data_IF_117384592283
#
_entry.id   IF_117384592283
#
_cell.length_a   1.000
_cell.length_b   1.000
_cell.length_c   1.000
_cell.angle_alpha   90.00
_cell.angle_beta   90.00
_cell.angle_gamma   90.00
#
_symmetry.space_group_name_H-M   'P 1'
#
loop_
_entity.id
_entity.type
_entity.pdbx_description
1 polymer ?
#
# COMPACT_ATOMS: atom_id res chain seq x y z
N UNK A 1 7.46 4.29 -10.30
CA UNK A 1 8.72 4.87 -9.61
C UNK A 1 9.74 3.41 -10.00
N UNK A 2 11.02 3.75 -10.09
CA UNK A 2 11.92 3.34 -10.71
C UNK A 2 11.91 2.08 -9.40
N UNK A 3 11.94 0.70 -9.82
CA UNK A 3 11.73 -0.70 -8.61
C UNK A 3 11.00 -1.22 -8.36
N UNK A 4 9.27 -1.13 -8.86
CA UNK A 4 8.03 -1.27 -8.64
C UNK A 4 7.72 -2.53 -9.32
N UNK A 5 8.17 -3.26 -10.45
CA UNK A 5 8.46 -4.28 -11.10
C UNK A 5 9.10 -5.22 -10.59
N UNK A 6 10.08 -4.85 -9.51
CA UNK A 6 10.72 -6.03 -8.61
C UNK A 6 9.89 -6.38 -7.63
N UNK A 7 8.76 -5.57 -7.22
CA UNK A 7 7.94 -5.99 -5.89
C UNK A 7 6.83 -7.39 -6.12
N UNK A 8 6.74 -8.29 -5.28
CA UNK A 8 5.92 -9.40 -5.00
C UNK A 8 4.78 -9.22 -4.80
N UNK A 9 4.64 -7.86 -3.78
CA UNK A 9 3.56 -7.62 -3.06
C UNK A 9 2.99 -6.29 -3.13
N UNK A 10 1.66 -6.06 -3.75
CA UNK A 10 1.00 -4.61 -3.19
C UNK A 10 0.36 -4.24 -2.47
N UNK A 11 0.50 -3.53 -1.76
CA UNK A 11 -0.38 -2.91 -0.81
C UNK A 11 -1.37 -1.48 -0.93
N UNK A 12 -2.47 -1.35 -1.27
CA UNK A 12 -3.53 -0.11 -1.56
C UNK A 12 -3.53 0.55 -0.15
N UNK A 13 -3.65 1.65 0.21
CA UNK A 13 -3.80 1.97 1.54
C UNK A 13 -5.23 3.96 1.28
N UNK A 14 -5.91 3.86 1.92
CA UNK A 14 -6.90 5.04 1.50
C UNK A 14 -7.63 5.27 3.39
N UNK A 15 -7.87 6.70 3.56
CA UNK A 15 -8.71 6.86 4.36
C UNK A 15 -9.98 7.61 3.57
N UNK A 16 -10.80 7.47 4.97
CA UNK A 16 -11.95 8.34 4.82
C UNK A 16 -12.61 7.84 3.07
N UNK A 17 -12.92 8.54 2.37
CA UNK A 17 -13.64 8.25 1.14
C UNK A 17 -12.63 7.75 0.01
N UNK A 18 -10.82 8.17 0.57
CA UNK A 18 -10.18 7.37 -0.79
C UNK A 18 -9.96 5.98 -0.43
N UNK A 19 -10.36 5.44 0.74
CA UNK A 19 -10.46 3.89 0.93
C UNK A 19 -11.72 2.87 -0.31
N UNK A 20 -12.56 3.50 -0.96
CA UNK A 20 -12.87 3.38 -2.24
C UNK A 20 -11.66 3.31 -3.13
N UNK A 21 -11.03 3.84 -3.48
CA UNK A 21 -10.35 4.11 -4.37
C UNK A 21 -9.12 3.06 -4.42
N UNK A 22 -8.73 2.72 -2.76
CA UNK A 22 -7.72 1.86 -2.64
C UNK A 22 -8.14 0.54 -2.87
N UNK A 23 -9.20 -0.10 -2.59
CA UNK A 23 -10.33 -0.82 -2.75
C UNK A 23 -10.20 -1.09 -4.22
N UNK A 24 -10.47 -0.15 -5.39
CA UNK A 24 -10.57 -0.40 -6.78
C UNK A 24 -9.14 -0.83 -7.63
N UNK A 25 -7.88 0.12 -6.68
CA UNK A 25 -6.71 -0.02 -7.27
C UNK A 25 -6.28 -1.47 -7.12
N UNK A 26 -6.26 -2.24 -5.88
CA UNK A 26 -6.36 -3.18 -5.53
C UNK A 26 -6.69 -4.16 -6.33
N UNK A 27 -8.23 -4.07 -6.80
CA UNK A 27 -8.83 -5.14 -7.82
C UNK A 27 -8.71 -4.85 -9.42
N UNK A 28 -7.77 -3.98 -9.46
CA UNK A 28 -7.39 -3.84 -10.94
C UNK A 28 -5.84 -4.11 -10.77
N UNK A 29 -5.01 -4.04 -9.56
CA UNK A 29 -3.74 -4.64 -9.92
C UNK A 29 -3.97 -6.30 -10.23
N UNK A 30 -4.34 -6.84 -8.81
CA UNK A 30 -4.86 -8.47 -9.12
C UNK A 30 -5.09 -8.60 -10.64
N UNK A 31 -6.26 -8.40 -10.98
CA UNK A 31 -6.76 -8.54 -12.40
C UNK A 31 -5.89 -8.05 -13.57
N UNK A 32 -5.00 -6.76 -13.57
CA UNK A 32 -4.34 -6.60 -14.84
C UNK A 32 -3.16 -7.35 -14.54
N UNK A 33 -2.37 -7.35 -13.45
CA UNK A 33 -1.05 -8.10 -13.03
C UNK A 33 -0.67 -9.42 -12.68
N UNK A 34 -1.72 -10.08 -11.76
CA UNK A 34 -2.14 -11.12 -10.86
C UNK A 34 -0.97 -11.00 -10.05
N UNK A 35 -1.11 -9.94 -9.61
CA UNK A 35 -0.12 -9.77 -8.82
C UNK A 35 -0.67 -9.89 -7.42
N UNK A 36 0.02 -10.44 -6.33
CA UNK A 36 -0.01 -10.30 -4.92
C UNK A 36 -0.33 -8.98 -4.56
N UNK A 37 -2.03 -9.31 -3.97
CA UNK A 37 -2.41 -7.22 -4.02
C UNK A 37 -3.27 -7.28 -2.72
N UNK A 38 -3.36 -6.49 -1.78
CA UNK A 38 -4.10 -6.40 -0.35
C UNK A 38 -4.70 -4.74 -0.54
N UNK A 39 -5.71 -4.36 0.25
CA UNK A 39 -6.45 -2.94 0.27
C UNK A 39 -6.51 -2.87 2.11
N UNK A 40 -6.33 -1.62 2.48
CA UNK A 40 -6.55 -2.05 3.79
C UNK A 40 -7.28 -0.14 3.86
N UNK A 41 -7.94 0.70 5.21
CA UNK A 41 -7.86 1.49 5.76
C UNK A 41 -6.42 2.13 6.09
N UNK A 42 -5.92 3.19 6.24
CA UNK A 42 -4.37 3.39 6.32
C UNK A 42 -4.16 3.19 7.96
N UNK A 43 -5.10 3.25 8.57
CA UNK A 43 -4.98 2.95 9.92
C UNK A 43 -4.91 1.69 10.26
N UNK A 44 -5.60 1.07 9.91
CA UNK A 44 -5.83 -0.70 9.89
C UNK A 44 -4.52 -1.65 9.32
N UNK A 45 -4.05 -1.07 8.35
CA UNK A 45 -2.62 -1.27 8.25
C UNK A 45 -1.35 -1.78 9.13
N UNK A 46 -1.59 -0.92 10.40
CA UNK A 46 -1.04 -1.15 11.63
C UNK A 46 -1.25 -2.50 12.46
N UNK A 47 -2.32 -3.04 12.32
CA UNK A 47 -3.12 -4.14 12.89
C UNK A 47 -3.21 -5.66 12.54
N UNK A 48 -1.61 -5.69 12.25
CA UNK A 48 -1.45 -6.66 11.68
C UNK A 48 -0.95 -6.74 10.17
N UNK A 49 -1.63 -6.06 8.90
CA UNK A 49 -1.19 -6.42 7.89
C UNK A 49 0.28 -5.71 7.53
N UNK A 50 0.74 -4.54 8.35
CA UNK A 50 2.21 -4.07 7.90
C UNK A 50 3.60 -5.50 8.47
N UNK A 51 3.06 -6.15 9.31
CA UNK A 51 3.97 -7.31 10.21
C UNK A 51 4.61 -8.40 9.06
N UNK A 52 3.97 -8.54 7.56
CA UNK A 52 3.96 -9.19 6.54
C UNK A 52 4.78 -8.33 5.61
N UNK A 53 5.18 -7.00 5.65
CA UNK A 53 5.08 -6.66 4.87
C UNK A 53 7.49 -6.24 4.75
N UNK A 54 7.97 -6.28 3.80
CA UNK A 54 9.26 -6.59 3.29
C UNK A 54 9.58 -5.96 2.45
N UNK A 55 11.06 -5.81 2.25
CA UNK A 55 11.47 -5.25 1.05
C UNK A 55 10.71 -5.45 -0.73
N UNK A 56 9.87 -6.11 -0.32
CA UNK A 56 9.64 -7.08 -1.93
C UNK A 56 7.91 -6.25 -1.70
N UNK A 57 7.94 -5.68 -1.00
CA UNK A 57 6.29 -5.14 -1.02
C UNK A 57 6.40 -3.58 -1.29
N UNK A 58 5.65 -3.26 -2.14
CA UNK A 58 5.26 -1.87 -2.60
C UNK A 58 3.83 -1.24 -1.35
N UNK A 59 3.95 -0.16 -0.94
CA UNK A 59 2.73 0.13 -0.03
C UNK A 59 2.71 1.75 -0.34
N UNK A 60 0.99 1.68 -1.14
CA UNK A 60 0.70 2.61 -1.61
C UNK A 60 -0.42 3.82 -1.31
N UNK A 61 0.24 4.86 -0.71
CA UNK A 61 -0.85 5.73 -0.11
C UNK A 61 -1.62 6.49 -1.06
N UNK A 62 -3.21 6.58 -1.17
CA UNK A 62 -4.19 7.35 -1.91
C UNK A 62 -4.86 8.22 -0.88
N UNK A 63 -4.17 9.69 -1.22
CA UNK A 63 -4.65 10.84 0.05
C UNK A 63 -3.83 11.08 1.31
N UNK A 64 -4.13 11.67 2.08
CA UNK A 64 -3.44 12.07 3.01
C UNK A 64 -2.98 11.07 4.17
N UNK A 65 -1.38 10.39 4.18
CA UNK A 65 -1.14 9.60 5.46
C UNK A 65 -1.25 9.42 6.39
N UNK A 66 -1.43 8.93 7.59
CA UNK A 66 -1.77 9.17 8.85
C UNK A 66 -0.27 9.62 9.27
N UNK A 67 -0.45 10.35 10.25
CA UNK A 67 1.17 10.32 10.88
C UNK A 67 1.84 9.60 11.02
N UNK A 68 3.58 9.11 11.05
CA UNK A 68 4.17 8.24 10.92
C UNK A 68 4.05 7.18 10.26
N UNK A 69 3.26 6.93 9.35
CA UNK A 69 2.78 5.65 8.90
C UNK A 69 3.86 5.49 7.36
N UNK A 70 4.71 6.17 6.76
CA UNK A 70 5.23 6.02 5.81
C UNK A 70 6.62 5.84 6.97
N UNK A 71 6.58 6.36 7.94
CA UNK A 71 8.18 5.93 8.76
C UNK A 71 8.15 4.34 9.20
N UNK A 72 6.89 3.76 9.40
CA UNK A 72 6.79 2.95 9.75
C UNK A 72 6.90 1.34 8.77
N UNK A 73 6.41 1.88 7.36
CA UNK A 73 6.69 1.29 6.45
C UNK A 73 8.12 1.33 5.73
N UNK A 74 8.59 2.31 5.78
CA UNK A 74 10.13 2.16 5.60
C UNK A 74 10.68 1.38 6.87
N UNK A 75 10.25 1.08 7.82
CA UNK A 75 11.48 0.29 9.25
C UNK A 75 10.92 -0.91 8.66
N UNK A 76 10.15 -1.91 8.08
CA UNK A 76 10.01 -2.73 7.26
C UNK A 76 10.82 -3.47 5.95
N UNK A 77 11.63 -2.02 5.81
CA UNK A 77 11.96 -2.42 4.24
C UNK A 77 11.35 -2.03 3.02
N UNK A 78 9.99 -2.35 3.26
CA UNK A 78 9.21 -1.66 2.24
C UNK A 78 8.90 -0.74 1.90
N UNK A 79 8.25 -0.46 0.22
CA UNK A 79 8.64 0.90 -0.03
C UNK A 79 7.42 1.21 -0.21
N UNK A 80 7.32 2.85 0.32
CA UNK A 80 6.62 3.57 0.15
C UNK A 80 5.88 4.67 -0.80
N UNK A 81 5.18 4.58 -1.27
CA UNK A 81 4.55 5.40 -2.52
C UNK A 81 3.29 6.39 -2.23
N UNK A 82 3.58 7.81 -2.48
CA UNK A 82 2.53 8.74 -1.96
C UNK A 82 1.87 8.96 -3.29
N UNK A 83 0.51 8.77 -3.32
CA UNK A 83 -0.24 9.09 -4.17
C UNK A 83 -1.48 9.99 -3.92
N UNK A 84 -0.49 10.96 -3.93
CA UNK A 84 -1.80 12.50 -4.23
C UNK A 84 -2.69 12.64 -4.62
N UNK A 85 -4.03 13.26 -4.40
CA UNK A 85 -5.15 13.69 -4.82
C UNK A 85 -5.45 14.83 -4.37
#
# INVERSE_FOLDING_TARGET
PAGLVECGQFTFLGQGWSVGLANEAALKMREAALAWTEAYPAMEYRHGPISISTRSTATWMLGDAPSGLSDEVHATGARWVAGGL
#
